data_IF_749667216280
#
_entry.id   IF_749667216280
#
_cell.length_a   1.000
_cell.length_b   1.000
_cell.length_c   1.000
_cell.angle_alpha   90.00
_cell.angle_beta   90.00
_cell.angle_gamma   90.00
#
_symmetry.space_group_name_H-M   'P 1'
#
loop_
_entity.id
_entity.type
_entity.pdbx_description
1 polymer ?
#
# COMPACT_ATOMS: atom_id res chain seq x y z
N UNK A 1 24.13 6.04 -2.44
CA UNK A 1 22.74 6.81 -3.01
C UNK A 1 21.84 5.56 -2.99
N UNK A 2 21.70 4.64 -3.25
CA UNK A 2 20.65 3.14 -3.43
C UNK A 2 19.57 3.31 -2.39
N UNK A 3 20.09 3.39 -1.05
CA UNK A 3 19.56 3.40 0.44
C UNK A 3 17.97 4.76 -0.01
N UNK A 4 18.68 5.71 -0.48
CA UNK A 4 17.97 6.99 -0.06
C UNK A 4 16.40 6.65 -1.07
N UNK A 5 17.13 5.58 -2.42
CA UNK A 5 15.48 5.44 -3.43
C UNK A 5 15.30 4.67 -2.69
N UNK A 6 15.26 3.52 -2.42
CA UNK A 6 14.48 2.48 -1.66
C UNK A 6 13.58 3.29 -0.20
N UNK A 7 14.03 4.33 0.43
CA UNK A 7 13.28 5.14 1.32
C UNK A 7 12.48 6.13 0.87
N UNK A 8 12.65 6.23 -0.19
CA UNK A 8 11.69 7.39 -0.69
C UNK A 8 10.52 6.69 -1.39
N UNK A 9 10.43 5.29 -2.19
CA UNK A 9 9.58 4.57 -2.42
C UNK A 9 9.06 3.98 -1.25
N UNK A 10 9.73 3.45 -0.42
CA UNK A 10 8.88 3.00 0.78
C UNK A 10 7.67 4.29 0.85
N UNK A 11 8.18 5.62 1.46
CA UNK A 11 7.10 6.39 1.85
C UNK A 11 6.61 6.61 0.58
N UNK A 12 5.83 6.60 -0.23
CA UNK A 12 5.33 6.76 -1.47
C UNK A 12 4.62 5.32 -1.14
N UNK A 13 4.52 4.08 -1.19
CA UNK A 13 3.88 3.25 -1.12
C UNK A 13 2.98 3.04 0.24
N UNK A 14 4.03 3.88 1.38
CA UNK A 14 2.85 3.98 2.63
C UNK A 14 2.19 5.19 2.19
N UNK A 15 2.06 5.93 1.73
CA UNK A 15 0.92 7.38 1.08
C UNK A 15 -0.08 6.84 0.59
N UNK A 16 0.87 5.93 0.00
CA UNK A 16 -0.65 4.99 -1.16
C UNK A 16 -1.37 4.39 -0.56
N UNK A 17 -1.33 3.77 0.30
CA UNK A 17 -1.91 2.55 1.16
C UNK A 17 -2.95 3.54 2.17
N UNK A 18 -2.60 4.51 2.87
CA UNK A 18 -3.19 5.54 3.24
C UNK A 18 -4.32 5.94 2.38
N UNK A 19 -4.36 6.42 1.30
CA UNK A 19 -5.05 6.75 0.29
C UNK A 19 -6.25 5.92 0.00
N UNK A 20 -5.78 4.88 -0.54
CA UNK A 20 -6.80 3.89 -0.69
C UNK A 20 -7.23 3.13 0.70
N UNK A 21 -6.85 3.31 1.93
CA UNK A 21 -7.71 3.02 3.01
C UNK A 21 -8.74 4.16 2.90
N UNK A 22 -8.53 5.48 2.89
CA UNK A 22 -9.57 6.50 2.66
C UNK A 22 -10.47 6.57 1.85
N UNK A 23 -10.21 5.56 0.34
CA UNK A 23 -10.89 5.30 -0.13
C UNK A 23 -11.92 4.28 -0.47
N UNK A 24 -11.54 3.17 0.73
CA UNK A 24 -12.46 2.14 1.14
C UNK A 24 -13.22 2.67 2.02
N UNK A 25 -12.85 3.22 3.22
CA UNK A 25 -13.59 4.10 3.92
C UNK A 25 -14.80 4.22 2.93
N UNK A 26 -14.58 5.50 2.58
CA UNK A 26 -15.77 6.19 1.25
C UNK A 26 -16.76 5.30 1.15
N UNK A 27 -16.02 4.35 0.24
CA UNK A 27 -17.09 3.11 -1.04
C UNK A 27 -17.77 2.08 0.33
N UNK A 28 -17.05 1.97 1.27
CA UNK A 28 -18.36 1.04 2.42
C UNK A 28 -18.96 1.93 2.55
N UNK A 29 -19.17 3.21 3.32
CA UNK A 29 -20.42 4.49 3.31
C UNK A 29 -20.99 4.83 2.19
N UNK A 30 -20.57 4.23 1.38
CA UNK A 30 -21.59 4.89 -0.19
C UNK A 30 -22.15 3.27 0.23
N UNK A 31 -21.84 2.19 -0.06
CA UNK A 31 -22.66 0.87 0.52
C UNK A 31 -23.34 0.72 1.23
N UNK A 32 -23.14 1.21 2.66
CA UNK A 32 -24.17 1.28 3.39
C UNK A 32 -25.68 2.20 2.69
N UNK A 33 -25.26 3.04 2.35
CA UNK A 33 -25.99 4.16 1.58
C UNK A 33 -26.85 3.62 0.27
N UNK A 34 -26.77 2.27 -0.01
CA UNK A 34 -27.84 1.74 -1.12
C UNK A 34 -27.14 1.52 -2.43
N UNK A 35 -25.85 2.39 -2.36
CA UNK A 35 -25.01 2.50 -3.87
C UNK A 35 -24.22 1.86 -4.23
N UNK A 36 -24.47 1.39 -5.85
CA UNK A 36 -23.78 0.41 -6.45
C UNK A 36 -21.96 0.83 -6.08
N UNK A 37 -21.15 0.51 -5.22
CA UNK A 37 -20.10 0.70 -4.83
C UNK A 37 -19.17 -0.61 -4.94
N UNK A 38 -19.65 -1.56 -4.58
CA UNK A 38 -18.98 -3.05 -4.43
C UNK A 38 -18.01 -3.90 -5.66
N UNK A 39 -18.24 -3.18 -6.82
CA UNK A 39 -17.32 -3.61 -7.95
C UNK A 39 -15.70 -2.61 -7.43
N UNK A 40 -16.06 -1.61 -7.30
CA UNK A 40 -15.00 -0.20 -7.28
C UNK A 40 -14.70 -0.95 -6.01
N UNK A 41 -15.04 -1.38 -4.77
CA UNK A 41 -14.22 -2.00 -3.09
C UNK A 41 -13.61 -3.13 -3.43
N UNK A 42 -14.22 -3.78 -4.45
CA UNK A 42 -13.27 -4.81 -5.00
C UNK A 42 -11.72 -4.80 -5.48
N UNK A 43 -11.82 -3.67 -6.31
CA UNK A 43 -10.70 -2.92 -7.12
C UNK A 43 -9.77 -2.43 -5.71
N UNK A 44 -9.96 -1.64 -5.02
CA UNK A 44 -9.36 -1.03 -3.75
C UNK A 44 -8.61 -2.08 -2.78
N UNK A 45 -9.77 -2.96 -2.25
CA UNK A 45 -8.74 -4.29 -1.31
C UNK A 45 -7.69 -5.17 -2.31
N UNK A 46 -7.98 -5.19 -3.67
CA UNK A 46 -7.29 -6.04 -4.04
C UNK A 46 -5.90 -5.17 -4.44
N UNK A 47 -6.20 -3.84 -4.86
CA UNK A 47 -4.57 -2.82 -4.55
C UNK A 47 -3.96 -2.64 -3.55
N UNK A 48 -4.77 -2.70 -2.27
CA UNK A 48 -4.40 -2.87 -0.72
C UNK A 48 -3.68 -4.05 -0.66
N UNK A 49 -3.91 -4.99 -0.74
CA UNK A 49 -2.84 -6.42 -0.90
C UNK A 49 -1.95 -6.03 -1.76
N UNK A 50 -1.59 -5.66 -3.21
CA UNK A 50 -0.72 -5.49 -3.70
C UNK A 50 0.52 -4.34 -3.32
N UNK A 51 -0.03 -3.49 -2.75
CA UNK A 51 0.96 -2.61 -1.93
C UNK A 51 1.37 -2.78 -0.64
N UNK A 52 0.65 -3.70 0.10
CA UNK A 52 1.11 -4.86 1.39
C UNK A 52 2.39 -5.35 0.79
N UNK A 53 2.08 -6.00 -0.27
CA UNK A 53 3.21 -6.70 -0.64
C UNK A 53 4.51 -6.19 -1.25
N UNK A 54 4.26 -4.96 -2.06
CA UNK A 54 5.49 -4.50 -2.20
C UNK A 54 5.68 -3.51 -1.32
N UNK A 55 4.94 -3.54 -0.11
CA UNK A 55 5.87 -2.62 1.19
C UNK A 55 6.35 -3.95 1.71
N UNK A 56 6.56 -4.89 2.32
CA UNK A 56 6.70 -6.29 2.96
C UNK A 56 8.49 -6.24 1.62
N UNK A 57 8.56 -6.47 0.44
CA UNK A 57 9.54 -6.59 -0.28
C UNK A 57 10.33 -5.40 0.22
N UNK A 58 10.35 -4.03 -0.31
CA UNK A 58 11.07 -2.83 0.44
C UNK A 58 11.41 -2.66 1.39
N UNK A 59 10.96 -3.01 2.67
CA UNK A 59 11.31 -3.55 4.17
C UNK A 59 12.07 -4.53 4.12
N UNK A 60 12.46 -5.74 3.43
CA UNK A 60 12.96 -6.78 3.42
C UNK A 60 14.56 -6.56 2.73
N UNK A 61 14.22 -5.65 1.50
CA UNK A 61 15.41 -5.15 0.65
C UNK A 61 16.64 -4.28 1.55
N UNK A 62 15.19 -3.28 1.81
CA UNK A 62 16.23 -2.53 3.00
C UNK A 62 17.06 -2.84 4.14
N UNK A 63 16.46 -3.99 4.90
CA UNK A 63 16.86 -4.64 6.00
C UNK A 63 18.26 -5.58 5.68
N UNK A 64 17.63 -6.05 4.17
CA UNK A 64 19.39 -7.06 4.12
C UNK A 64 20.19 -6.20 3.79
N UNK A 65 20.17 -4.81 2.70
CA UNK A 65 20.80 -3.86 2.85
C UNK A 65 21.54 -3.34 3.85
N UNK A 66 21.26 -3.37 5.16
CA UNK A 66 21.14 -2.74 6.28
C UNK A 66 22.29 -3.91 7.00
N UNK A 67 22.21 -5.60 6.48
CA UNK A 67 23.09 -6.13 7.11
C UNK A 67 24.63 -6.30 6.46
N UNK A 68 25.65 -6.01 7.01
CA UNK A 68 26.70 -6.13 6.20
C UNK A 68 27.02 -7.85 6.35
N UNK A 69 27.22 -8.88 4.98
CA UNK A 69 27.73 -10.19 4.96
C UNK A 69 28.56 -10.42 5.72
N UNK A 70 28.98 -10.87 6.74
CA UNK A 70 30.05 -11.45 7.57
C UNK A 70 30.38 -12.55 6.83
#
# INVERSE_FOLDING_TARGET
>A
MKSNLLQRRLEVVKKRKELLALEEARLVRLMLQKKAAATQLAKVKKEKVALALEEAKLIRVIKQSSYPAV
#
